data_IF_019607120859
#
_entry.id   IF_019607120859
#
_cell.length_a   1.000
_cell.length_b   1.000
_cell.length_c   1.000
_cell.angle_alpha   90.00
_cell.angle_beta   90.00
_cell.angle_gamma   90.00
#
_symmetry.space_group_name_H-M   'P 1'
#
loop_
_entity.id
_entity.type
_entity.pdbx_description
1 polymer ?
#
# COMPACT_ATOMS: atom_id res chain seq x y z
N UNK A 1 11.35 -31.83 -2.46
CA UNK A 1 11.58 -30.60 -3.08
C UNK A 1 10.49 -29.63 -3.07
N UNK A 2 9.79 -29.08 -1.90
CA UNK A 2 8.64 -27.78 -2.10
C UNK A 2 9.19 -27.15 -2.88
N UNK A 3 7.87 -26.86 -3.86
CA UNK A 3 8.09 -25.80 -4.89
C UNK A 3 7.77 -24.25 -4.70
N UNK A 4 8.32 -23.66 -4.75
CA UNK A 4 8.09 -21.92 -4.41
C UNK A 4 6.96 -21.07 -4.78
N UNK A 5 6.06 -20.35 -4.02
CA UNK A 5 4.95 -19.97 -3.98
C UNK A 5 5.31 -18.89 -5.05
N UNK A 6 4.64 -18.82 -6.10
CA UNK A 6 4.83 -17.71 -7.59
C UNK A 6 4.14 -16.37 -6.54
N UNK A 7 5.57 -15.45 -7.18
CA UNK A 7 4.59 -14.01 -6.62
C UNK A 7 3.62 -13.33 -7.60
N UNK A 8 3.28 -12.94 -6.48
CA UNK A 8 1.57 -11.83 -6.57
C UNK A 8 2.27 -10.74 -7.63
N UNK A 9 1.85 -10.35 -8.87
CA UNK A 9 1.62 -9.61 -9.49
C UNK A 9 0.75 -8.59 -10.04
N UNK A 10 0.87 -7.20 -10.10
CA UNK A 10 0.23 -6.32 -11.19
C UNK A 10 0.04 -5.98 -12.23
N UNK A 11 -0.91 -5.91 -13.24
CA UNK A 11 -1.01 -5.83 -14.24
C UNK A 11 0.42 -4.47 -14.57
N UNK A 12 0.61 -4.70 -15.59
CA UNK A 12 1.57 -3.35 -16.12
C UNK A 12 0.89 -2.21 -16.53
N UNK A 13 1.63 -1.14 -15.43
CA UNK A 13 0.80 0.23 -14.94
C UNK A 13 0.59 0.88 -16.56
N UNK A 14 -0.64 1.65 -16.42
CA UNK A 14 -0.91 1.98 -17.81
C UNK A 14 -1.09 3.72 -17.64
N UNK A 15 -1.39 3.95 -16.18
CA UNK A 15 -1.29 5.63 -15.81
C UNK A 15 -0.86 5.27 -14.00
N UNK A 16 0.52 5.22 -13.70
CA UNK A 16 0.90 5.05 -12.44
C UNK A 16 0.52 6.16 -11.49
N UNK A 17 -0.07 7.56 -12.04
CA UNK A 17 -0.73 8.68 -11.44
C UNK A 17 -1.83 8.36 -10.85
N UNK A 18 -3.13 7.76 -11.92
CA UNK A 18 -4.11 7.70 -11.74
C UNK A 18 -4.15 6.79 -10.36
N UNK A 19 -3.40 5.10 -10.39
CA UNK A 19 -3.43 4.38 -9.47
C UNK A 19 -2.84 4.82 -8.23
N UNK A 20 -1.73 5.89 -7.84
CA UNK A 20 -1.73 7.07 -7.41
C UNK A 20 -2.73 7.15 -6.31
N UNK A 21 -3.38 8.04 -6.80
CA UNK A 21 -4.46 8.84 -6.31
C UNK A 21 -5.63 8.15 -6.26
N UNK A 22 -6.13 6.90 -6.98
CA UNK A 22 -6.78 5.74 -6.05
C UNK A 22 -5.99 5.09 -5.05
N UNK A 23 -4.84 4.40 -4.94
CA UNK A 23 -4.60 3.85 -3.30
C UNK A 23 -4.29 5.07 -2.03
N UNK A 24 -4.15 6.65 -2.61
CA UNK A 24 -4.25 7.45 -1.40
C UNK A 24 -5.35 7.74 -0.85
N UNK A 25 -6.97 7.57 -1.65
CA UNK A 25 -7.95 7.88 -1.39
C UNK A 25 -8.34 6.83 -0.70
N UNK A 26 -8.28 4.96 -0.79
CA UNK A 26 -8.77 4.12 -0.16
C UNK A 26 -7.76 4.19 0.78
N UNK A 27 -6.76 4.12 1.00
CA UNK A 27 -5.75 4.15 2.08
C UNK A 27 -6.30 5.41 3.27
N UNK A 28 -6.33 6.67 2.70
CA UNK A 28 -6.98 7.24 3.37
C UNK A 28 -8.15 6.92 4.17
N UNK A 29 -9.03 6.60 3.77
CA UNK A 29 -10.25 5.79 3.71
C UNK A 29 -10.23 4.28 5.06
N UNK A 30 -9.03 3.95 4.54
CA UNK A 30 -8.77 2.72 5.38
C UNK A 30 -8.31 3.41 7.11
N UNK A 31 -7.13 4.23 6.51
CA UNK A 31 -6.92 5.19 7.91
C UNK A 31 -7.81 5.09 9.02
N UNK A 32 -8.61 5.70 8.45
CA UNK A 32 -10.08 6.88 8.76
C UNK A 32 -10.68 6.06 9.24
N UNK A 33 -11.31 4.98 8.73
CA UNK A 33 -12.05 3.65 9.55
C UNK A 33 -11.66 2.66 10.65
N UNK A 34 -10.88 2.27 10.35
CA UNK A 34 -10.39 1.58 11.20
C UNK A 34 -10.36 2.22 12.68
N UNK A 35 -9.52 3.16 13.06
CA UNK A 35 -9.45 4.04 14.34
C UNK A 35 -10.57 5.39 14.20
N UNK A 36 -10.09 6.67 14.46
CA UNK A 36 -10.69 7.95 13.66
C UNK A 36 -10.10 8.49 12.59
N UNK A 37 -10.45 9.52 12.36
CA UNK A 37 -9.86 10.01 11.33
C UNK A 37 -9.15 11.78 11.88
N UNK A 38 -7.95 11.34 11.19
CA UNK A 38 -6.76 12.27 11.93
C UNK A 38 -6.11 12.78 10.55
N UNK A 39 -5.67 14.06 11.20
CA UNK A 39 -4.86 15.16 9.94
C UNK A 39 -3.72 14.66 8.89
N UNK A 40 -3.20 13.21 10.26
CA UNK A 40 -1.83 12.59 10.07
C UNK A 40 -2.10 11.44 8.39
N UNK A 41 -3.39 11.43 8.64
CA UNK A 41 -3.73 10.21 8.00
C UNK A 41 -3.65 10.12 6.45
N UNK A 42 -4.03 11.69 6.21
CA UNK A 42 -4.12 12.28 4.55
C UNK A 42 -2.52 12.62 4.19
N UNK A 43 -1.50 12.78 4.95
CA UNK A 43 -0.21 12.58 5.04
C UNK A 43 0.81 11.76 4.71
N UNK A 44 0.17 10.37 5.60
CA UNK A 44 0.73 9.14 5.65
C UNK A 44 -0.07 8.38 3.78
N UNK A 45 -0.54 8.60 3.81
CA UNK A 45 -1.52 8.37 2.59
C UNK A 45 -1.35 8.95 1.17
N UNK A 46 -0.50 10.10 1.23
CA UNK A 46 -0.11 10.83 0.23
C UNK A 46 1.09 10.67 0.34
N UNK A 47 2.09 9.68 1.21
CA UNK A 47 3.45 9.88 0.98
C UNK A 47 3.50 7.97 0.77
N UNK A 48 3.02 6.97 1.07
CA UNK A 48 2.64 5.83 0.42
C UNK A 48 2.35 5.84 -0.85
N UNK A 49 1.28 6.85 -1.00
CA UNK A 49 1.11 6.84 -2.86
C UNK A 49 2.09 7.37 -3.50
N UNK A 50 2.91 8.32 -3.31
CA UNK A 50 3.92 8.71 -4.02
C UNK A 50 5.52 7.78 -4.09
N UNK A 51 5.58 6.74 -3.05
CA UNK A 51 6.41 5.58 -3.59
C UNK A 51 5.79 4.67 -4.11
N UNK A 52 4.80 4.42 -3.94
CA UNK A 52 4.06 3.25 -5.47
C UNK A 52 4.14 4.07 -6.46
N UNK A 53 3.84 4.74 -7.20
CA UNK A 53 3.51 5.91 -8.16
C UNK A 53 4.88 5.58 -8.70
N UNK A 54 6.48 5.71 -8.05
CA UNK A 54 7.42 5.98 -8.07
C UNK A 54 8.08 4.41 -8.99
N UNK A 55 7.25 3.61 -7.93
CA UNK A 55 7.85 2.42 -7.83
C UNK A 55 7.06 1.69 -9.66
N UNK A 56 5.48 1.99 -9.30
CA UNK A 56 5.14 1.86 -10.96
C UNK A 56 6.23 2.18 -12.03
N UNK A 57 6.22 3.69 -12.05
CA UNK A 57 6.77 4.21 -13.34
C UNK A 57 8.51 3.83 -13.59
N UNK A 58 9.19 2.71 -12.57
CA UNK A 58 10.14 2.12 -12.55
C UNK A 58 10.23 1.02 -13.14
N UNK A 59 8.81 0.35 -13.63
CA UNK A 59 8.46 -0.73 -13.93
C UNK A 59 8.11 -1.68 -12.95
N UNK A 60 8.04 -1.95 -11.60
CA UNK A 60 8.08 -2.84 -10.93
C UNK A 60 6.40 -3.50 -10.72
N UNK A 61 5.46 -4.39 -10.64
CA UNK A 61 4.60 -4.87 -10.47
C UNK A 61 4.81 -6.04 -10.10
N UNK A 62 5.34 -6.71 -9.00
CA UNK A 62 5.84 -7.63 -7.76
C UNK A 62 5.05 -7.20 -6.43
N UNK A 63 3.93 -7.48 -6.32
CA UNK A 63 3.48 -6.62 -4.56
C UNK A 63 4.31 -6.84 -3.70
N UNK A 64 5.29 -8.11 -3.46
CA UNK A 64 6.15 -7.84 -2.66
C UNK A 64 7.23 -6.47 -2.57
N UNK A 65 7.82 -7.16 -3.57
CA UNK A 65 9.04 -5.45 -4.19
C UNK A 65 7.83 -4.08 -3.93
N UNK A 66 7.10 -4.12 -4.19
CA UNK A 66 6.15 -2.70 -3.49
C UNK A 66 6.08 -2.66 -2.23
N UNK A 67 5.36 -3.54 -1.60
CA UNK A 67 4.87 -3.33 -0.23
C UNK A 67 6.18 -3.38 0.68
N UNK A 68 7.56 -3.78 0.16
CA UNK A 68 8.91 -3.61 0.53
C UNK A 68 9.45 -2.48 0.81
N UNK A 69 8.96 -1.71 -0.45
CA UNK A 69 9.73 -0.19 -1.05
C UNK A 69 8.74 0.67 -0.17
N UNK A 70 7.52 0.42 0.26
CA UNK A 70 6.26 1.15 0.95
C UNK A 70 6.73 1.44 2.76
N UNK A 71 7.45 -0.14 2.74
CA UNK A 71 7.72 0.10 4.57
C UNK A 71 9.27 1.02 5.10
N UNK A 72 10.02 0.30 3.84
CA UNK A 72 11.40 0.88 4.02
C UNK A 72 11.03 2.08 3.66
N UNK A 73 10.91 3.41 3.04
CA UNK A 73 10.85 4.43 2.80
C UNK A 73 10.20 5.52 4.15
N UNK A 74 8.82 4.75 4.40
CA UNK A 74 7.76 4.80 5.67
C UNK A 74 8.53 4.59 6.78
N UNK A 75 9.44 4.45 6.95
CA UNK A 75 10.77 4.19 8.22
C UNK A 75 11.04 5.65 8.62
N UNK A 76 11.26 6.80 7.50
CA UNK A 76 11.44 8.11 7.94
C UNK A 76 10.41 9.00 7.67
N UNK A 77 9.10 8.09 8.53
CA UNK A 77 7.95 9.38 8.36
C UNK A 77 7.80 9.58 10.04
N UNK A 78 7.70 10.48 10.51
CA UNK A 78 7.38 10.51 11.63
C UNK A 78 5.69 10.16 12.38
N UNK A 79 6.07 9.24 12.44
CA UNK A 79 4.65 8.56 13.15
C UNK A 79 4.05 8.86 14.54
N UNK A 80 4.95 9.80 15.11
CA UNK A 80 4.49 10.53 16.67
C UNK A 80 2.69 11.09 16.87
N UNK A 81 2.02 11.10 15.81
CA UNK A 81 1.28 11.35 15.76
C UNK A 81 0.06 10.76 15.23
N UNK A 82 0.37 9.21 15.24
CA UNK A 82 -0.78 8.40 14.25
C UNK A 82 -1.04 7.35 14.86
N UNK A 83 -1.40 6.76 15.12
CA UNK A 83 -2.26 5.52 15.83
C UNK A 83 -1.39 4.06 14.81
N UNK A 84 -0.63 4.57 13.78
CA UNK A 84 -0.22 3.16 12.46
C UNK A 84 1.24 3.74 12.52
N UNK A 85 1.70 2.53 12.66
CA UNK A 85 3.05 2.48 12.15
C UNK A 85 3.40 1.87 10.70
N UNK A 86 5.36 2.01 10.43
CA UNK A 86 4.92 1.67 8.89
C UNK A 86 4.71 0.50 8.09
N UNK A 87 4.71 -1.07 9.00
CA UNK A 87 4.31 -1.93 8.69
C UNK A 87 2.61 -1.95 8.66
N UNK A 88 1.92 -0.82 9.50
CA UNK A 88 0.35 -1.22 9.10
C UNK A 88 0.49 -0.52 8.01
N UNK A 89 0.93 0.45 7.65
CA UNK A 89 1.02 0.63 6.34
C UNK A 89 0.92 -0.07 5.10
N UNK A 90 2.11 -0.67 4.95
CA UNK A 90 2.14 -1.33 4.09
C UNK A 90 1.73 -3.08 4.03
N UNK A 91 1.38 -3.49 5.27
CA UNK A 91 -0.14 -4.41 4.82
C UNK A 91 -1.65 -3.84 4.56
N UNK A 92 -1.48 -2.75 4.73
CA UNK A 92 -2.77 -2.14 4.59
C UNK A 92 -2.69 -1.77 3.02
N UNK A 93 -1.53 -1.28 2.19
CA UNK A 93 -1.39 -1.43 1.10
C UNK A 93 -1.45 -2.51 0.24
N UNK A 94 -0.86 -3.87 0.99
CA UNK A 94 -0.90 -5.06 0.09
C UNK A 94 -2.38 -5.12 -0.13
N UNK A 95 -3.22 -5.21 1.08
CA UNK A 95 -4.36 -5.31 1.30
C UNK A 95 -5.10 -4.70 0.20
N UNK A 96 -5.33 -3.56 -0.13
CA UNK A 96 -5.60 -2.73 -1.12
C UNK A 96 -5.41 -3.21 -2.37
N UNK A 97 -4.24 -3.92 -2.64
CA UNK A 97 -3.79 -4.16 -3.74
C UNK A 97 -4.43 -5.47 -4.07
N UNK A 98 -4.30 -6.37 -3.13
CA UNK A 98 -5.06 -7.24 -3.41
C UNK A 98 -6.45 -7.58 -3.97
N UNK A 99 -7.37 -6.61 -3.13
CA UNK A 99 -8.44 -6.17 -3.39
C UNK A 99 -9.02 -5.62 -4.78
N UNK A 100 -7.96 -5.06 -5.65
CA UNK A 100 -7.92 -4.02 -6.55
C UNK A 100 -7.53 -5.80 -8.02
N UNK A 101 -6.86 -6.78 -7.48
CA UNK A 101 -7.26 -7.95 -8.41
C UNK A 101 -7.92 -9.04 -8.21
N UNK A 102 -9.12 -8.29 -7.35
CA UNK A 102 -10.10 -9.68 -7.12
C UNK A 102 -9.66 -10.82 -6.04
N UNK A 103 -8.64 -10.74 -5.45
CA UNK A 103 -7.65 -11.73 -4.81
C UNK A 103 -8.66 -11.32 -2.79
N UNK A 104 -9.35 -12.04 -3.03
CA UNK A 104 -10.25 -12.05 -1.76
C UNK A 104 -9.22 -11.92 -0.20
N UNK A 105 -9.72 -11.72 0.91
CA UNK A 105 -8.79 -11.88 2.12
C UNK A 105 -9.10 -13.18 2.27
N UNK A 106 -7.91 -13.91 2.21
CA UNK A 106 -7.85 -14.97 2.61
C UNK A 106 -7.81 -15.00 4.31
N UNK A 107 -9.02 -14.97 5.23
CA UNK A 107 -9.17 -15.29 6.32
C UNK A 107 -9.30 -14.54 7.41
N UNK A 108 -10.39 -14.04 7.94
CA UNK A 108 -10.93 -13.16 8.38
C UNK A 108 -12.09 -12.91 8.77
N UNK A 109 -13.09 -13.68 9.32
CA UNK A 109 -14.66 -13.16 10.08
C UNK A 109 -14.52 -13.55 11.05
#
# INVERSE_FOLDING_TARGET
MTEPIPPITLPPSQNPELEGEWLKQRLQGWLDAEFIPEAVNQNIAERAAQIFVRQRMEGENDLGSLVIAIVTEMQAFDFSKSFYGEFAIANAVSDLLLESLGIDKCCGQ
#
